data_IF_097901274944
#
_entry.id   IF_097901274944
#
_cell.length_a   1.000
_cell.length_b   1.000
_cell.length_c   1.000
_cell.angle_alpha   90.00
_cell.angle_beta   90.00
_cell.angle_gamma   90.00
#
_symmetry.space_group_name_H-M   'P 1'
#
loop_
_entity.id
_entity.type
_entity.pdbx_description
1 polymer ?
#
# COMPACT_ATOMS: atom_id res chain seq x y z
N UNK A 1 1.75 21.03 37.55
CA UNK A 1 1.49 19.34 37.83
C UNK A 1 0.57 18.65 37.60
N UNK A 2 0.11 17.83 36.87
CA UNK A 2 -1.34 17.43 36.79
C UNK A 2 -2.61 18.54 37.01
N UNK A 3 -3.83 18.37 36.21
CA UNK A 3 -3.97 16.90 35.32
C UNK A 3 -4.86 17.99 33.37
N UNK A 4 -4.59 17.57 32.52
CA UNK A 4 -4.91 17.72 30.77
C UNK A 4 -5.75 16.79 30.80
N UNK A 5 -6.91 16.77 31.22
CA UNK A 5 -8.20 15.55 30.80
C UNK A 5 -9.22 16.02 31.10
N UNK A 6 -9.89 16.70 30.01
CA UNK A 6 -11.29 17.51 29.65
C UNK A 6 -11.64 17.09 28.00
N UNK A 7 -10.52 17.20 26.85
CA UNK A 7 -11.00 17.38 25.35
C UNK A 7 -10.72 16.82 24.60
N UNK A 8 -11.01 15.02 25.14
CA UNK A 8 -10.92 14.16 23.78
C UNK A 8 -12.32 13.46 24.17
N UNK A 9 -13.35 13.58 23.58
CA UNK A 9 -14.44 12.43 23.19
C UNK A 9 -16.13 13.35 22.54
N UNK A 10 -15.97 13.92 21.83
CA UNK A 10 -17.12 13.92 20.60
C UNK A 10 -16.53 13.75 19.33
N UNK A 11 -16.01 12.12 19.32
CA UNK A 11 -16.43 12.08 17.91
C UNK A 11 -17.53 11.62 17.92
N UNK A 12 -18.50 12.43 16.63
CA UNK A 12 -19.57 12.15 16.28
C UNK A 12 -19.10 10.18 15.55
N UNK A 13 -20.15 9.38 16.51
CA UNK A 13 -20.17 8.05 15.89
C UNK A 13 -21.00 8.02 14.95
N UNK A 14 -20.85 7.99 13.73
CA UNK A 14 -21.81 7.58 12.44
C UNK A 14 -21.71 6.25 13.07
N UNK A 15 -23.74 5.91 12.93
CA UNK A 15 -24.18 4.32 13.21
C UNK A 15 -23.47 3.45 12.94
N UNK A 16 -23.10 2.50 13.48
CA UNK A 16 -21.97 1.23 13.39
C UNK A 16 -22.04 0.83 12.19
N UNK A 17 -21.84 0.73 10.98
CA UNK A 17 -22.23 0.26 9.46
C UNK A 17 -22.60 -1.43 9.93
N UNK A 18 -23.82 -1.82 9.82
CA UNK A 18 -24.23 -2.84 10.02
C UNK A 18 -22.80 -4.26 9.41
N UNK A 19 -22.42 -4.54 9.91
CA UNK A 19 -21.36 -5.91 9.85
C UNK A 19 -21.71 -6.56 8.03
N UNK A 20 -21.14 -6.23 7.30
CA UNK A 20 -21.16 -7.01 5.57
C UNK A 20 -21.57 -8.48 5.77
N UNK A 21 -22.48 -8.61 5.10
CA UNK A 21 -23.14 -10.10 4.79
C UNK A 21 -22.21 -10.87 4.41
N UNK A 22 -21.17 -12.37 4.79
CA UNK A 22 -19.95 -12.63 4.01
C UNK A 22 -20.83 -14.07 3.61
N UNK A 23 -21.02 -14.52 2.46
CA UNK A 23 -20.80 -15.75 2.42
C UNK A 23 -20.07 -16.90 2.22
N UNK A 24 -20.74 -18.12 3.23
CA UNK A 24 -20.43 -18.94 3.84
C UNK A 24 -18.59 -19.60 3.24
N UNK A 25 -18.87 -19.00 2.16
CA UNK A 25 -16.94 -19.59 1.22
C UNK A 25 -15.96 -18.70 1.71
N UNK A 26 -16.46 -17.34 1.91
CA UNK A 26 -15.16 -16.42 2.47
C UNK A 26 -14.94 -16.21 4.33
N UNK A 27 -16.14 -16.84 5.00
CA UNK A 27 -16.43 -16.77 6.33
C UNK A 27 -14.68 -17.47 6.50
N UNK A 28 -14.86 -18.42 6.24
CA UNK A 28 -13.43 -19.40 6.81
C UNK A 28 -12.10 -18.31 6.19
N UNK A 29 -11.90 -17.36 5.40
CA UNK A 29 -10.78 -17.20 5.16
C UNK A 29 -10.23 -16.09 6.39
N UNK A 30 -11.19 -15.35 7.29
CA UNK A 30 -11.34 -14.53 8.12
C UNK A 30 -11.55 -15.21 9.38
N UNK A 31 -11.62 -16.36 9.47
CA UNK A 31 -11.44 -17.02 11.01
C UNK A 31 -9.57 -17.74 10.96
N UNK A 32 -9.09 -17.33 12.37
CA UNK A 32 -8.15 -18.19 12.99
C UNK A 32 -8.44 -19.73 12.70
N UNK A 33 -7.14 -20.27 12.98
CA UNK A 33 -6.83 -21.50 13.16
C UNK A 33 -7.82 -22.81 13.90
N UNK A 34 -8.04 -22.12 14.89
CA UNK A 34 -9.51 -22.71 16.37
C UNK A 34 -10.51 -22.69 15.65
N UNK A 35 -10.92 -21.13 15.23
CA UNK A 35 -12.00 -21.12 14.48
C UNK A 35 -12.57 -21.55 13.20
N UNK A 36 -11.91 -21.82 12.42
CA UNK A 36 -11.58 -22.72 11.45
C UNK A 36 -11.85 -24.43 11.85
N UNK A 37 -11.06 -24.72 12.70
CA UNK A 37 -11.84 -26.17 12.91
C UNK A 37 -13.02 -26.15 13.84
N UNK A 38 -13.42 -25.28 14.46
CA UNK A 38 -14.74 -24.59 15.16
C UNK A 38 -15.91 -24.65 14.00
N UNK A 39 -15.74 -24.13 12.75
CA UNK A 39 -16.39 -23.77 12.10
C UNK A 39 -16.81 -25.48 10.90
N UNK A 40 -15.37 -25.87 10.93
CA UNK A 40 -15.46 -27.33 10.19
C UNK A 40 -16.39 -28.39 11.21
N UNK A 41 -16.47 -28.43 12.40
CA UNK A 41 -17.54 -29.36 13.19
C UNK A 41 -18.88 -28.48 13.54
N UNK A 42 -19.17 -27.25 13.41
CA UNK A 42 -20.53 -27.13 13.49
C UNK A 42 -20.69 -27.49 12.08
N UNK A 43 -20.32 -27.30 11.53
CA UNK A 43 -21.20 -27.42 9.80
C UNK A 43 -21.37 -29.13 10.07
N UNK A 44 -20.32 -30.04 9.77
CA UNK A 44 -20.48 -31.31 10.32
C UNK A 44 -21.73 -32.09 11.58
N UNK A 45 -21.94 -30.78 12.40
CA UNK A 45 -23.34 -31.70 13.72
C UNK A 45 -24.55 -30.28 12.53
N UNK A 46 -24.45 -29.55 11.51
CA UNK A 46 -25.49 -29.06 11.26
C UNK A 46 -26.31 -30.05 9.97
N UNK A 47 -25.09 -30.37 9.28
CA UNK A 47 -25.85 -31.89 8.20
C UNK A 47 -26.23 -33.22 8.82
N UNK A 48 -25.17 -33.43 9.96
CA UNK A 48 -26.05 -34.58 10.66
C UNK A 48 -27.23 -34.42 11.24
N UNK A 49 -27.89 -32.87 11.57
CA UNK A 49 -28.96 -33.04 12.35
C UNK A 49 -30.16 -32.89 10.96
N UNK A 50 -29.69 -32.09 9.84
CA UNK A 50 -30.28 -32.39 8.93
C UNK A 50 -30.64 -33.92 8.40
N UNK A 51 -29.64 -34.83 8.45
CA UNK A 51 -29.64 -36.25 8.03
C UNK A 51 -31.14 -37.10 8.61
N UNK A 52 -31.01 -36.42 10.09
CA UNK A 52 -31.80 -37.07 11.65
C UNK A 52 -33.10 -36.68 10.95
N UNK A 53 -33.11 -35.16 10.73
CA UNK A 53 -35.04 -34.75 10.57
C UNK A 53 -35.19 -35.37 9.57
N UNK A 54 -34.49 -35.46 8.27
CA UNK A 54 -35.25 -36.27 7.24
C UNK A 54 -35.42 -37.57 7.45
N UNK A 55 -34.24 -38.20 8.07
CA UNK A 55 -34.74 -39.92 8.39
C UNK A 55 -35.82 -39.90 9.32
N UNK A 56 -35.87 -39.21 10.54
CA UNK A 56 -37.60 -39.35 11.18
C UNK A 56 -38.48 -38.70 10.42
N UNK A 57 -38.34 -37.34 9.25
CA UNK A 57 -39.69 -37.24 8.58
C UNK A 57 -40.14 -38.32 7.57
N UNK A 58 -38.71 -39.22 7.19
CA UNK A 58 -39.44 -40.46 6.16
C UNK A 58 -40.04 -41.59 6.82
N UNK A 59 -39.20 -41.91 7.95
CA UNK A 59 -40.37 -42.53 9.11
C UNK A 59 -41.77 -41.91 9.26
N UNK A 60 -42.10 -41.33 10.22
CA UNK A 60 -43.50 -40.61 10.34
C UNK A 60 -43.74 -40.85 9.12
N UNK A 61 -43.56 -40.74 7.30
CA UNK A 61 -44.50 -40.44 6.02
C UNK A 61 -44.59 -41.63 5.90
N UNK A 62 -43.44 -42.54 5.90
CA UNK A 62 -43.96 -44.45 5.73
C UNK A 62 -45.19 -44.94 5.42
N UNK A 63 -45.61 -45.65 4.86
CA UNK A 63 -47.32 -45.88 5.42
C UNK A 63 -47.05 -47.76 5.89
N UNK A 64 -47.69 -47.53 6.67
CA UNK A 64 -47.59 -48.77 7.73
C UNK A 64 -48.86 -49.59 7.77
N UNK A 65 -48.64 -50.90 7.74
CA UNK A 65 -49.76 -52.13 7.84
C UNK A 65 -49.12 -52.70 9.43
N UNK A 66 -50.22 -52.54 10.07
CA UNK A 66 -50.32 -53.40 11.90
C UNK A 66 -49.56 -54.50 11.31
N UNK A 67 -48.53 -54.45 12.36
CA UNK A 67 -47.77 -55.59 12.27
C UNK A 67 -48.37 -56.89 13.70
N UNK A 68 -48.76 -58.07 13.38
CA UNK A 68 -49.34 -58.87 13.70
C UNK A 68 -47.56 -60.04 14.36
N UNK A 69 -47.17 -59.92 15.26
CA UNK A 69 -46.12 -60.69 16.00
C UNK A 69 -45.68 -60.05 17.03
N UNK A 70 -44.81 -61.31 17.92
CA UNK A 70 -44.13 -60.51 18.80
C UNK A 70 -42.90 -60.26 18.61
N UNK A 71 -42.05 -59.05 18.31
CA UNK A 71 -40.90 -58.89 17.92
C UNK A 71 -40.96 -57.77 16.69
N UNK A 72 -42.11 -57.14 16.01
CA UNK A 72 -42.19 -56.28 15.16
C UNK A 72 -42.30 -55.17 15.92
N UNK A 73 -41.93 -53.89 15.53
CA UNK A 73 -41.97 -52.28 15.57
C UNK A 73 -43.42 -52.35 15.68
N UNK A 74 -44.31 -51.86 16.46
CA UNK A 74 -45.38 -51.07 16.33
C UNK A 74 -45.90 -49.87 15.63
N UNK A 75 -46.68 -49.45 14.58
CA UNK A 75 -46.70 -48.25 14.18
C UNK A 75 -46.82 -47.00 15.21
N UNK A 76 -46.93 -47.48 16.27
CA UNK A 76 -47.11 -46.57 17.50
C UNK A 76 -45.03 -45.81 17.82
N UNK A 77 -44.29 -47.05 17.58
CA UNK A 77 -43.37 -47.23 18.14
C UNK A 77 -42.38 -46.35 17.35
N UNK A 78 -42.48 -46.88 15.99
CA UNK A 78 -41.70 -46.66 14.97
C UNK A 78 -42.13 -44.76 14.74
N UNK A 79 -43.54 -44.14 15.52
CA UNK A 79 -43.98 -42.91 15.14
C UNK A 79 -43.32 -41.93 16.38
N UNK A 80 -42.93 -42.55 17.48
CA UNK A 80 -42.16 -42.12 18.72
C UNK A 80 -40.64 -42.23 18.13
N UNK A 81 -39.80 -43.19 17.93
CA UNK A 81 -39.01 -43.08 17.17
C UNK A 81 -38.21 -42.21 15.63
N UNK A 82 -39.44 -41.82 14.88
CA UNK A 82 -39.01 -40.94 13.91
C UNK A 82 -39.33 -39.49 14.63
N UNK A 83 -40.35 -39.42 15.71
CA UNK A 83 -40.06 -37.90 16.30
C UNK A 83 -39.07 -37.57 17.33
N UNK A 84 -38.69 -39.01 17.51
CA UNK A 84 -37.05 -38.58 18.34
C UNK A 84 -35.89 -38.04 17.65
N UNK A 85 -36.44 -38.81 16.49
CA UNK A 85 -34.87 -38.11 15.31
C UNK A 85 -35.22 -36.89 14.64
N UNK A 86 -36.67 -36.55 14.68
CA UNK A 86 -37.04 -35.15 14.31
C UNK A 86 -36.58 -33.94 15.46
N UNK A 87 -36.66 -34.14 16.66
CA UNK A 87 -35.90 -33.22 17.73
C UNK A 87 -34.75 -33.34 17.95
N UNK A 88 -33.82 -34.73 17.90
CA UNK A 88 -32.91 -34.78 18.02
C UNK A 88 -32.31 -34.16 16.70
N UNK A 89 -32.60 -34.12 15.59
CA UNK A 89 -31.72 -33.53 14.50
C UNK A 89 -32.18 -31.57 14.35
N UNK A 90 -33.63 -31.28 14.82
CA UNK A 90 -33.56 -30.02 15.63
C UNK A 90 -32.65 -29.23 16.56
N UNK A 91 -32.78 -29.84 17.23
CA UNK A 91 -31.08 -29.29 18.64
C UNK A 91 -30.34 -29.61 18.41
N UNK A 92 -29.94 -30.25 16.83
CA UNK A 92 -28.35 -30.29 16.49
C UNK A 92 -28.54 -29.23 15.46
N UNK A 93 -29.36 -28.99 14.53
CA UNK A 93 -29.52 -28.22 13.87
C UNK A 93 -29.62 -26.46 14.47
N UNK A 94 -30.17 -26.16 15.72
CA UNK A 94 -30.02 -24.86 16.78
C UNK A 94 -28.78 -24.85 17.14
N UNK A 95 -28.19 -25.90 17.90
CA UNK A 95 -26.84 -25.49 18.04
C UNK A 95 -25.56 -25.43 17.56
N UNK A 96 -25.85 -25.77 15.89
CA UNK A 96 -24.80 -25.58 15.07
C UNK A 96 -25.01 -23.97 14.31
N UNK A 97 -26.30 -23.94 14.28
CA UNK A 97 -26.96 -22.34 13.74
C UNK A 97 -26.50 -21.60 14.89
N UNK A 98 -26.21 -21.57 16.17
CA UNK A 98 -25.55 -20.73 16.61
C UNK A 98 -24.26 -20.32 16.84
N UNK A 99 -23.71 -21.45 16.87
CA UNK A 99 -22.16 -21.43 17.09
C UNK A 99 -21.78 -21.04 15.22
N UNK A 100 -22.37 -21.42 14.20
CA UNK A 100 -21.87 -20.89 12.90
C UNK A 100 -22.40 -19.17 12.50
N UNK A 101 -23.28 -19.00 13.24
CA UNK A 101 -24.14 -17.26 13.12
C UNK A 101 -22.59 -16.70 13.80
N UNK A 102 -22.68 -16.87 15.36
CA UNK A 102 -21.20 -16.60 16.22
C UNK A 102 -20.04 -15.89 15.00
N UNK A 103 -19.70 -17.40 14.31
CA UNK A 103 -18.37 -17.38 13.74
C UNK A 103 -18.43 -16.57 12.67
N UNK A 104 -19.80 -16.32 11.61
CA UNK A 104 -20.19 -15.76 10.64
C UNK A 104 -19.83 -13.85 11.18
N UNK A 105 -19.97 -13.79 12.55
CA UNK A 105 -20.32 -12.49 12.89
C UNK A 105 -18.96 -12.07 13.17
N UNK A 106 -17.55 -12.81 13.68
CA UNK A 106 -16.87 -12.68 13.89
C UNK A 106 -15.80 -12.08 12.74
N UNK A 107 -15.91 -13.43 11.90
CA UNK A 107 -15.55 -13.22 10.44
C UNK A 107 -15.75 -11.79 9.97
N UNK A 108 -17.47 -11.28 9.64
CA UNK A 108 -18.01 -9.92 9.18
C UNK A 108 -16.68 -8.95 9.44
N UNK A 109 -16.84 -8.94 11.00
CA UNK A 109 -16.39 -8.02 11.49
C UNK A 109 -15.02 -7.65 11.46
N UNK A 110 -14.01 -8.90 11.66
CA UNK A 110 -12.91 -8.94 11.14
C UNK A 110 -12.36 -8.40 9.28
N UNK A 111 -13.46 -8.91 8.64
CA UNK A 111 -13.26 -8.63 7.14
C UNK A 111 -13.67 -7.14 7.21
N UNK A 112 -14.40 -6.16 7.95
CA UNK A 112 -14.78 -5.29 8.23
C UNK A 112 -14.06 -4.19 8.23
N UNK A 113 -12.50 -4.70 9.60
CA UNK A 113 -11.60 -4.09 10.21
C UNK A 113 -10.45 -4.11 8.83
N UNK A 114 -10.32 -5.18 7.98
CA UNK A 114 -9.48 -5.24 7.11
C UNK A 114 -9.69 -4.59 5.99
N UNK A 115 -11.12 -3.78 5.48
CA UNK A 115 -11.77 -3.11 4.61
C UNK A 115 -12.17 -2.49 5.05
N UNK A 116 -11.52 -1.75 5.96
CA UNK A 116 -11.98 0.05 6.43
C UNK A 116 -11.52 0.70 5.48
N UNK A 117 -11.99 2.23 5.17
CA UNK A 117 -11.91 3.16 4.46
C UNK A 117 -10.11 3.72 5.57
N UNK A 118 -9.23 3.59 4.42
CA UNK A 118 -8.53 4.64 5.33
C UNK A 118 -7.57 5.76 4.31
N UNK A 119 -7.60 7.11 4.87
CA UNK A 119 -6.76 8.59 4.04
C UNK A 119 -5.57 8.44 4.50
N UNK A 120 -4.91 8.65 3.63
CA UNK A 120 -3.52 8.45 3.53
C UNK A 120 -2.86 10.16 3.30
N UNK A 121 -2.47 10.81 3.92
CA UNK A 121 -2.31 12.49 3.19
C UNK A 121 -0.78 13.13 3.67
N UNK A 122 0.08 13.60 2.81
CA UNK A 122 0.80 14.17 3.21
C UNK A 122 0.99 16.04 2.27
N UNK A 123 1.22 16.37 3.14
CA UNK A 123 1.42 18.12 2.82
C UNK A 123 2.97 18.76 2.26
N UNK A 124 2.49 19.61 1.22
CA UNK A 124 3.80 19.63 0.56
C UNK A 124 3.92 20.90 0.42
N UNK A 125 5.20 21.62 0.55
CA UNK A 125 5.11 23.31 1.61
C UNK A 125 5.98 23.76 -0.27
N UNK A 126 5.36 24.96 -0.54
CA UNK A 126 5.99 25.54 -1.25
C UNK A 126 7.34 26.24 -1.00
N UNK A 127 8.83 26.42 -1.68
CA UNK A 127 10.08 26.39 -1.36
C UNK A 127 10.21 27.54 -2.81
N UNK A 128 11.60 28.24 -2.54
CA UNK A 128 12.57 28.72 -3.86
C UNK A 128 13.03 27.35 -4.27
N UNK A 129 13.89 27.18 -5.13
CA UNK A 129 13.95 26.51 -5.89
C UNK A 129 15.17 26.06 -4.89
N UNK A 130 16.42 27.13 -4.79
CA UNK A 130 17.56 26.20 -3.89
C UNK A 130 17.30 25.97 -2.19
N UNK A 131 15.99 26.36 -1.87
CA UNK A 131 15.73 26.73 -0.33
C UNK A 131 15.06 25.11 -0.38
N UNK A 132 14.50 25.10 -1.55
CA UNK A 132 13.34 23.60 -1.54
C UNK A 132 14.96 22.39 -1.55
N UNK A 133 15.72 22.40 -2.85
CA UNK A 133 16.64 21.56 -2.60
C UNK A 133 17.43 21.69 -1.56
N UNK A 134 18.27 22.26 -0.81
CA UNK A 134 18.92 22.13 0.05
C UNK A 134 17.64 21.64 1.54
N UNK A 135 17.08 22.28 1.69
CA UNK A 135 16.64 21.57 2.87
C UNK A 135 15.81 20.20 2.22
N UNK A 136 15.60 19.96 1.06
CA UNK A 136 14.91 17.96 0.97
C UNK A 136 16.41 17.30 1.24
N UNK A 137 17.27 17.68 0.40
CA UNK A 137 18.91 17.42 0.85
C UNK A 137 19.23 17.11 2.09
N UNK A 138 19.05 17.98 3.20
CA UNK A 138 19.75 17.89 4.47
C UNK A 138 18.72 16.97 5.02
N UNK A 139 17.34 16.38 4.99
CA UNK A 139 16.57 15.52 5.69
C UNK A 139 17.10 14.29 4.64
N UNK A 140 17.05 14.06 3.67
CA UNK A 140 17.44 12.59 2.96
C UNK A 140 18.51 12.83 3.02
N UNK A 141 19.86 13.21 3.30
CA UNK A 141 20.83 13.11 3.99
C UNK A 141 20.99 12.47 5.30
N UNK A 142 20.18 12.92 6.43
CA UNK A 142 19.94 12.62 7.56
C UNK A 142 19.36 11.28 7.56
N UNK A 143 18.09 10.52 6.78
CA UNK A 143 17.79 9.31 6.79
C UNK A 143 18.72 8.81 6.44
N UNK A 144 19.60 8.70 5.54
CA UNK A 144 20.45 7.70 4.66
C UNK A 144 21.33 7.76 5.72
N UNK A 145 21.92 8.61 6.39
CA UNK A 145 22.90 8.47 7.46
C UNK A 145 22.46 7.47 8.63
N UNK A 146 20.83 8.16 9.03
CA UNK A 146 20.42 7.01 9.89
C UNK A 146 20.19 5.67 9.85
N UNK A 147 19.59 5.61 8.60
CA UNK A 147 20.33 4.07 7.88
C UNK A 147 21.32 3.44 7.70
N UNK A 148 22.32 3.89 7.82
CA UNK A 148 23.77 3.62 7.83
C UNK A 148 24.35 3.77 6.89
N UNK A 149 23.36 4.44 5.65
CA UNK A 149 25.03 4.96 4.81
C UNK A 149 26.08 5.85 4.43
N UNK A 150 26.97 5.47 4.36
CA UNK A 150 28.77 5.83 4.19
C UNK A 150 28.73 6.76 3.39
N UNK A 151 28.07 6.42 1.82
CA UNK A 151 28.40 7.15 0.39
C UNK A 151 27.30 7.05 0.11
N UNK A 152 27.24 8.64 -0.94
CA UNK A 152 26.07 8.95 -1.50
C UNK A 152 26.27 9.28 -2.87
N UNK A 153 25.98 8.76 -3.89
CA UNK A 153 25.89 9.14 -5.49
C UNK A 153 24.73 10.00 -5.92
N UNK A 154 24.89 11.23 -6.46
CA UNK A 154 24.21 11.71 -7.35
C UNK A 154 24.04 11.86 -8.37
N UNK A 155 23.18 10.38 -9.16
CA UNK A 155 23.21 9.60 -10.26
C UNK A 155 22.29 9.80 -11.46
N UNK A 156 21.56 10.82 -11.63
CA UNK A 156 20.74 11.41 -12.59
C UNK A 156 19.28 12.37 -11.84
N UNK A 157 18.80 12.94 -12.90
CA UNK A 157 17.52 13.67 -12.80
C UNK A 157 16.50 13.85 -14.34
N UNK A 158 15.33 13.35 -13.72
CA UNK A 158 14.66 14.18 -14.82
C UNK A 158 13.74 14.90 -14.75
N UNK A 159 13.19 15.80 -15.90
CA UNK A 159 12.46 16.28 -16.13
C UNK A 159 11.09 15.40 -16.84
N UNK A 160 9.78 15.55 -16.37
CA UNK A 160 9.14 14.95 -17.03
C UNK A 160 7.85 16.16 -17.80
N UNK A 161 7.58 16.42 -19.35
CA UNK A 161 7.22 17.11 -20.04
C UNK A 161 5.18 16.65 -20.16
N UNK A 162 4.77 17.43 -20.18
CA UNK A 162 3.08 17.49 -20.51
C UNK A 162 2.80 15.68 -21.65
N UNK A 163 3.75 15.40 -21.89
CA UNK A 163 3.54 14.16 -23.04
C UNK A 163 3.95 12.69 -21.84
N UNK A 164 3.89 13.23 -20.51
CA UNK A 164 4.67 12.44 -19.60
C UNK A 164 5.84 11.44 -19.53
N UNK A 165 6.63 12.02 -20.62
CA UNK A 165 7.92 11.57 -21.21
C UNK A 165 8.97 11.73 -20.75
N UNK A 166 9.92 11.17 -19.58
CA UNK A 166 11.18 11.91 -19.20
C UNK A 166 12.39 11.99 -20.12
N UNK A 167 12.95 13.32 -19.49
CA UNK A 167 14.28 14.12 -20.54
C UNK A 167 15.00 14.53 -19.25
N UNK A 168 16.15 13.96 -19.69
CA UNK A 168 17.53 13.75 -19.01
C UNK A 168 17.49 15.55 -18.63
N UNK A 169 18.45 15.64 -17.63
CA UNK A 169 17.85 16.88 -16.76
C UNK A 169 19.47 17.62 -15.91
N UNK A 170 20.41 17.83 -17.28
CA UNK A 170 21.81 18.13 -16.30
C UNK A 170 21.67 19.34 -15.28
N UNK A 171 21.09 20.28 -15.70
CA UNK A 171 21.19 21.29 -14.88
C UNK A 171 20.81 21.16 -13.21
N UNK A 172 19.60 20.48 -13.24
CA UNK A 172 18.83 19.80 -11.61
C UNK A 172 19.82 18.86 -11.59
N UNK A 173 20.83 17.82 -11.88
CA UNK A 173 22.07 17.03 -11.55
C UNK A 173 22.59 18.51 -10.80
N UNK A 174 23.70 19.25 -11.45
CA UNK A 174 24.24 20.07 -11.11
C UNK A 174 24.05 20.38 -9.99
N UNK A 175 22.64 21.30 -9.49
CA UNK A 175 21.49 22.18 -8.83
C UNK A 175 21.79 21.00 -7.74
N UNK A 176 21.02 20.07 -7.46
CA UNK A 176 21.21 18.59 -6.95
C UNK A 176 22.41 18.74 -5.90
N UNK A 177 23.66 18.61 -6.47
CA UNK A 177 24.76 17.91 -6.50
C UNK A 177 25.32 19.50 -5.73
N UNK A 178 25.55 20.66 -5.72
CA UNK A 178 25.43 21.77 -5.40
C UNK A 178 24.84 21.86 -3.71
N UNK A 179 23.38 21.56 -4.22
CA UNK A 179 22.95 21.92 -2.28
C UNK A 179 22.93 20.38 -1.38
N UNK A 180 23.26 19.06 -1.99
CA UNK A 180 23.76 18.15 -1.38
C UNK A 180 25.05 17.87 -0.83
N UNK A 181 26.59 18.91 -1.45
CA UNK A 181 27.41 19.17 -1.30
C UNK A 181 27.32 20.32 -0.06
N UNK A 182 26.60 21.54 -0.02
CA UNK A 182 25.94 22.28 1.12
C UNK A 182 25.24 21.65 2.01
N UNK A 183 25.06 21.00 1.76
CA UNK A 183 23.94 19.97 3.13
C UNK A 183 24.86 19.46 4.01
N UNK A 184 26.02 18.94 3.27
CA UNK A 184 27.12 18.25 4.25
C UNK A 184 27.58 19.07 5.28
N UNK A 185 27.55 18.31 6.59
CA UNK A 185 28.41 18.64 7.62
C UNK A 185 29.68 18.59 7.50
N UNK A 186 30.37 18.42 8.10
CA UNK A 186 31.88 18.02 8.49
C UNK A 186 32.10 16.68 7.97
N UNK A 187 31.30 15.67 7.76
CA UNK A 187 31.31 14.90 6.96
C UNK A 187 31.40 14.65 5.12
N UNK A 188 32.11 13.83 4.42
CA UNK A 188 31.84 13.93 3.33
C UNK A 188 31.38 12.76 2.79
N UNK A 189 29.93 12.70 2.57
CA UNK A 189 29.46 11.30 2.23
C UNK A 189 29.29 11.50 0.59
N UNK A 190 29.25 12.49 -0.30
CA UNK A 190 28.64 12.74 -1.49
C UNK A 190 30.20 12.21 -2.84
N UNK A 191 30.54 11.11 -2.93
CA UNK A 191 31.31 10.83 -3.71
C UNK A 191 31.31 11.10 -5.42
N UNK A 192 32.74 11.21 -5.89
CA UNK A 192 32.25 12.10 -6.91
C UNK A 192 31.99 10.61 -8.34
N UNK A 193 31.94 11.94 -9.45
CA UNK A 193 30.85 10.76 -9.96
C UNK A 193 31.93 10.19 -10.78
N UNK A 194 31.73 8.58 -11.29
CA UNK A 194 33.05 7.47 -11.92
C UNK A 194 33.05 8.34 -13.24
N UNK A 195 34.60 8.08 -13.51
CA UNK A 195 34.84 8.62 -14.50
C UNK A 195 34.54 8.25 -16.07
N UNK A 196 33.76 7.20 -16.14
CA UNK A 196 33.21 6.12 -17.13
C UNK A 196 31.45 6.37 -17.30
N UNK A 197 31.06 7.57 -15.88
CA UNK A 197 29.95 7.89 -15.84
C UNK A 197 29.12 6.83 -15.58
N UNK A 198 27.63 7.32 -15.19
CA UNK A 198 26.58 5.81 -14.16
C UNK A 198 25.90 5.20 -15.43
N UNK A 199 25.95 4.06 -15.60
CA UNK A 199 24.95 2.97 -16.00
C UNK A 199 24.96 1.53 -15.95
N UNK A 200 23.78 1.32 -15.85
CA UNK A 200 23.97 -0.06 -15.35
C UNK A 200 24.64 -1.50 -17.04
N UNK A 201 25.17 -1.88 -15.45
CA UNK A 201 25.54 -3.14 -16.48
C UNK A 201 25.27 -4.61 -15.57
N UNK A 202 24.88 -5.52 -16.50
CA UNK A 202 24.69 -6.86 -15.88
C UNK A 202 25.22 -7.31 -14.80
N UNK A 203 24.81 -7.94 -14.13
CA UNK A 203 25.00 -7.74 -12.65
C UNK A 203 25.92 -9.76 -13.19
N UNK A 204 26.92 -9.75 -12.25
CA UNK A 204 28.04 -11.38 -12.91
C UNK A 204 26.71 -12.08 -12.55
N UNK A 205 26.32 -12.48 -11.77
CA UNK A 205 24.95 -13.43 -11.38
C UNK A 205 24.21 -13.43 -11.05
N UNK A 206 22.80 -13.97 -11.39
CA UNK A 206 21.08 -13.51 -10.59
C UNK A 206 21.15 -12.79 -8.87
N UNK A 207 21.94 -12.75 -7.68
CA UNK A 207 21.99 -12.95 -6.61
C UNK A 207 23.16 -11.65 -6.47
N UNK A 208 24.08 -11.52 -7.40
CA UNK A 208 24.89 -10.35 -7.31
C UNK A 208 24.27 -8.55 -7.81
N UNK A 209 24.92 -7.85 -6.77
CA UNK A 209 24.21 -6.43 -6.90
C UNK A 209 24.13 -6.09 -7.54
N UNK A 210 23.49 -4.62 -8.59
CA UNK A 210 23.47 -4.54 -9.77
C UNK A 210 24.80 -3.02 -9.70
N UNK A 211 25.46 -3.64 -10.89
CA UNK A 211 26.59 -2.38 -11.18
C UNK A 211 26.11 -1.20 -11.85
N UNK A 212 26.56 -0.48 -11.48
CA UNK A 212 26.28 0.91 -12.12
C UNK A 212 27.26 1.85 -12.59
N UNK A 213 28.78 1.13 -12.59
CA UNK A 213 29.65 1.79 -13.74
C UNK A 213 30.73 0.89 -13.45
N UNK A 214 31.38 1.01 -14.90
CA UNK A 214 32.40 -0.19 -14.83
C UNK A 214 33.63 -0.08 -13.96
N UNK A 215 33.73 1.49 -13.91
CA UNK A 215 34.69 1.76 -12.44
C UNK A 215 34.36 1.86 -11.36
N UNK A 216 33.22 1.76 -11.07
CA UNK A 216 32.50 1.44 -9.56
C UNK A 216 32.72 0.27 -8.99
N UNK A 217 33.12 0.52 -8.06
CA UNK A 217 32.91 -1.18 -7.02
C UNK A 217 31.65 -1.05 -6.08
N UNK A 218 30.57 -2.29 -7.02
CA UNK A 218 29.31 -2.34 -6.17
C UNK A 218 29.56 -2.88 -4.35
N UNK A 219 28.42 -2.30 -4.15
CA UNK A 219 28.25 -2.43 -2.47
C UNK A 219 27.94 -4.04 -2.19
N UNK A 220 28.85 -4.41 -1.52
CA UNK A 220 28.57 -6.04 -1.01
C UNK A 220 27.37 -6.06 0.08
N UNK A 221 26.99 -5.10 0.47
CA UNK A 221 26.05 -5.35 1.32
C UNK A 221 25.06 -4.23 1.71
N UNK A 222 24.16 -4.37 2.15
CA UNK A 222 22.80 -3.41 2.12
C UNK A 222 23.20 -2.35 3.12
N UNK A 223 22.66 -1.17 3.26
CA UNK A 223 22.66 -0.09 3.81
C UNK A 223 24.52 0.92 3.45
N UNK A 224 25.03 0.33 3.07
CA UNK A 224 26.22 1.01 2.50
C UNK A 224 26.74 2.70 1.37
N UNK A 225 26.12 2.23 0.48
CA UNK A 225 25.77 3.25 -0.99
C UNK A 225 23.97 3.94 -0.94
N UNK A 226 24.07 4.68 -0.61
CA UNK A 226 22.65 5.81 -1.27
C UNK A 226 22.65 5.93 -3.10
N UNK A 227 21.89 5.83 -3.68
CA UNK A 227 21.60 6.49 -5.05
C UNK A 227 20.77 7.48 -4.49
N UNK A 228 20.94 8.40 -4.95
CA UNK A 228 20.18 9.76 -5.07
C UNK A 228 19.80 10.22 -6.53
N UNK A 229 18.52 10.66 -7.19
CA UNK A 229 18.14 11.15 -8.12
C UNK A 229 16.86 12.50 -7.76
N UNK A 230 16.47 13.50 -8.73
CA UNK A 230 15.83 14.57 -8.63
C UNK A 230 15.24 14.15 -9.94
N UNK A 231 13.28 14.16 -9.59
CA UNK A 231 12.27 14.50 -10.77
C UNK A 231 11.53 15.62 -10.53
N UNK A 232 11.30 16.52 -11.81
CA UNK A 232 10.66 17.45 -11.29
C UNK A 232 9.04 17.25 -12.50
N UNK A 233 8.06 17.66 -11.76
CA UNK A 233 6.51 17.13 -12.49
C UNK A 233 6.00 18.38 -12.75
N UNK A 234 5.92 19.22 -13.79
CA UNK A 234 4.76 19.97 -13.88
C UNK A 234 3.49 20.06 -13.68
N UNK A 235 2.68 20.80 -12.92
CA UNK A 235 1.25 20.70 -12.50
C UNK A 235 0.56 21.67 -13.00
N UNK A 236 1.13 22.73 -13.52
CA UNK A 236 0.27 23.78 -14.10
C UNK A 236 1.25 24.84 -14.58
N UNK A 237 0.81 25.86 -14.97
CA UNK A 237 1.81 27.30 -15.64
C UNK A 237 2.49 28.13 -14.34
N UNK A 238 1.92 27.69 -13.19
CA UNK A 238 2.62 28.44 -11.59
C UNK A 238 3.44 27.63 -11.14
N UNK A 239 3.22 26.20 -10.99
CA UNK A 239 3.73 25.04 -9.77
C UNK A 239 4.33 23.93 -10.83
N UNK A 240 5.31 23.62 -9.81
CA UNK A 240 5.82 21.97 -10.40
C UNK A 240 6.21 21.15 -9.09
N UNK A 241 6.38 20.13 -8.96
CA UNK A 241 6.71 19.28 -7.75
C UNK A 241 7.71 18.37 -8.15
N UNK A 242 8.83 18.91 -6.84
CA UNK A 242 9.91 18.29 -7.69
C UNK A 242 10.71 16.97 -6.50
N UNK A 243 10.77 16.09 -6.78
CA UNK A 243 11.09 15.03 -5.80
C UNK A 243 12.76 14.84 -5.89
N UNK A 244 12.63 14.24 -4.80
CA UNK A 244 14.48 13.84 -4.64
C UNK A 244 14.46 12.37 -4.05
N UNK A 245 14.90 11.14 -4.45
CA UNK A 245 14.54 10.02 -3.99
C UNK A 245 16.29 9.57 -3.74
N UNK A 246 16.22 8.79 -3.13
CA UNK A 246 17.30 8.21 -2.02
C UNK A 246 17.02 6.83 -1.70
N UNK A 247 17.85 5.82 -2.55
CA UNK A 247 17.56 4.44 -2.31
C UNK A 247 18.84 4.00 -1.97
N UNK A 248 19.09 2.58 -1.39
CA UNK A 248 19.98 1.64 -1.22
C UNK A 248 20.31 1.06 -2.48
N UNK A 249 21.24 0.88 -2.71
CA UNK A 249 21.96 0.64 -4.23
C UNK A 249 22.38 -0.69 -4.27
N UNK A 250 22.63 -1.56 -3.14
CA UNK A 250 22.40 -3.07 -2.74
C UNK A 250 21.35 -3.75 -3.22
N UNK A 251 20.43 -3.52 -2.48
CA UNK A 251 18.67 -3.62 -2.12
C UNK A 251 17.93 -3.11 -3.60
N UNK A 252 18.37 -2.00 -4.15
CA UNK A 252 17.33 -0.98 -4.86
C UNK A 252 16.57 -1.06 -4.38
N UNK A 253 16.11 -0.74 -2.60
CA UNK A 253 14.68 -0.02 -2.16
C UNK A 253 14.74 1.28 -1.73
N UNK A 254 13.91 2.12 -2.25
CA UNK A 254 13.66 3.33 -1.52
C UNK A 254 14.17 3.09 -0.07
N UNK A 255 14.74 4.06 0.31
CA UNK A 255 15.10 4.68 2.02
C UNK A 255 13.90 5.67 1.95
N UNK A 256 14.39 6.63 1.43
CA UNK A 256 13.48 8.15 1.37
C UNK A 256 13.05 8.77 -0.10
N UNK A 257 12.11 9.67 0.52
CA UNK A 257 11.88 10.62 -0.67
C UNK A 257 11.20 11.86 -0.06
N UNK A 258 11.47 12.78 -0.60
CA UNK A 258 11.78 14.54 -0.32
C UNK A 258 10.66 15.02 -1.45
N UNK A 259 9.69 15.87 -1.16
CA UNK A 259 9.08 16.51 -1.95
C UNK A 259 8.92 17.95 -1.57
N UNK A 260 8.89 19.09 -2.67
CA UNK A 260 8.70 20.09 -2.86
C UNK A 260 8.27 20.78 -3.55
N UNK A 261 7.35 21.99 -3.48
CA UNK A 261 6.39 22.61 -4.45
C UNK A 261 7.56 24.10 -4.59
N UNK A 262 7.42 24.33 -6.47
CA UNK A 262 8.08 25.50 -6.71
C UNK A 262 7.34 26.32 -7.58
N UNK A 263 8.05 26.93 -8.44
CA UNK A 263 7.33 27.82 -9.79
C UNK A 263 8.50 27.44 -10.84
N UNK A 264 8.10 27.00 -12.27
CA UNK A 264 8.77 26.26 -13.21
C UNK A 264 10.44 28.12 -13.16
N UNK A 265 10.14 29.03 -12.54
CA UNK A 265 10.78 30.05 -12.88
C UNK A 265 12.08 29.53 -11.17
N UNK A 266 11.43 29.04 -10.22
CA UNK A 266 12.54 28.76 -9.35
C UNK A 266 11.73 29.72 -8.09
N UNK A 267 11.27 30.11 -8.24
CA UNK A 267 10.72 31.20 -7.29
C UNK A 267 9.81 30.12 -6.07
N UNK A 268 9.21 30.65 -4.64
CA UNK A 268 8.24 30.56 -4.24
C UNK A 268 6.84 30.27 -4.80
N UNK A 269 6.30 29.28 -4.48
CA UNK A 269 4.92 29.65 -4.69
C UNK A 269 3.81 30.12 -3.70
N UNK A 270 2.97 30.59 -3.49
CA UNK A 270 1.77 31.29 -2.94
C UNK A 270 1.04 30.09 -2.76
N UNK A 271 1.30 28.80 -2.75
CA UNK A 271 0.18 27.47 -2.61
C UNK A 271 0.81 26.55 -2.31
N UNK A 272 0.25 25.67 -1.29
CA UNK A 272 0.82 24.48 -0.33
C UNK A 272 -0.17 23.13 -1.50
N UNK A 273 0.71 22.28 -1.77
CA UNK A 273 0.24 20.65 -2.19
C UNK A 273 -0.31 19.96 -1.21
N UNK A 274 -1.30 19.55 -1.18
CA UNK A 274 -1.88 17.96 -0.51
C UNK A 274 -1.66 16.81 -1.70
N UNK A 275 -1.12 15.78 -1.05
CA UNK A 275 -1.38 14.42 -1.70
C UNK A 275 -1.91 13.51 -0.82
N UNK A 276 -2.98 13.41 -1.40
CA UNK A 276 -3.83 12.17 -0.36
C UNK A 276 -4.28 10.80 -1.13
N UNK A 277 -3.85 9.61 -0.58
CA UNK A 277 -4.82 8.37 -1.00
C UNK A 277 -5.65 8.07 -0.50
N UNK A 278 -7.13 7.72 -0.80
CA UNK A 278 -8.95 7.49 -0.03
C UNK A 278 -7.90 6.26 -0.55
N UNK A 279 -7.49 4.80 0.38
CA UNK A 279 -7.48 3.52 0.19
C UNK A 279 -9.30 2.69 0.70
N UNK A 280 -9.98 2.61 -0.52
CA UNK A 280 -11.08 2.00 -0.13
C UNK A 280 -10.72 0.73 0.66
N UNK A 281 -9.86 -0.22 1.35
CA UNK A 281 -9.62 -1.32 1.54
C UNK A 281 -8.61 -1.54 2.45
N UNK A 282 -8.16 -0.57 2.91
CA UNK A 282 -6.63 -1.14 3.91
C UNK A 282 -5.91 -1.52 3.58
N UNK A 283 -5.73 -1.31 2.12
CA UNK A 283 -4.85 -2.34 1.42
C UNK A 283 -2.97 -1.78 1.81
N UNK A 284 -2.56 -0.12 1.71
CA UNK A 284 -1.50 -0.21 2.10
C UNK A 284 -1.23 -0.23 3.54
N UNK A 285 -2.11 -0.23 4.73
CA UNK A 285 -1.66 -0.77 5.73
C UNK A 285 -1.66 -2.30 5.69
N UNK A 286 -2.38 -2.98 4.79
CA UNK A 286 -1.97 -4.21 5.74
C UNK A 286 -0.60 -4.50 4.47
N UNK A 287 -0.28 -3.93 3.41
CA UNK A 287 1.50 -4.61 2.79
C UNK A 287 2.51 -3.89 4.07
N UNK A 288 1.80 -2.92 4.09
CA UNK A 288 2.95 -2.36 5.45
C UNK A 288 3.87 -2.80 6.47
N UNK A 289 2.68 -3.79 6.62
CA UNK A 289 3.02 -5.10 8.27
C UNK A 289 3.37 -5.86 7.49
N UNK A 290 3.71 -6.29 6.12
CA UNK A 290 3.97 -7.52 5.50
C UNK A 290 5.49 -7.34 4.55
N UNK A 291 6.65 -7.98 4.61
CA UNK A 291 7.58 -7.89 3.86
C UNK A 291 7.77 -8.98 2.49
N UNK A 292 6.01 -9.23 2.45
CA UNK A 292 6.08 -10.12 1.38
C UNK A 292 5.93 -9.37 0.05
N UNK A 293 5.19 -8.11 0.34
CA UNK A 293 4.93 -7.55 -1.13
C UNK A 293 6.24 -6.66 -1.62
N UNK A 294 6.61 -6.71 -2.78
CA UNK A 294 7.76 -5.84 -3.75
C UNK A 294 6.76 -4.83 -4.46
N UNK A 295 6.77 -4.41 -4.18
CA UNK A 295 6.15 -3.28 -5.28
C UNK A 295 6.59 -2.59 -6.63
N UNK A 296 6.55 -3.07 -7.64
CA UNK A 296 6.84 -2.00 -8.94
C UNK A 296 6.20 -0.99 -9.21
N UNK A 297 6.60 -0.38 -10.47
CA UNK A 297 5.66 1.19 -10.78
C UNK A 297 5.99 1.18 -12.37
N UNK A 298 5.45 0.19 -13.07
CA UNK A 298 5.61 0.24 -14.50
C UNK A 298 5.09 1.58 -15.31
N UNK A 299 5.82 1.77 -15.89
CA UNK A 299 5.35 3.24 -16.52
C UNK A 299 4.21 2.79 -17.43
N UNK A 300 4.23 1.86 -18.20
CA UNK A 300 3.14 1.58 -19.24
C UNK A 300 1.67 1.64 -18.50
N UNK A 301 1.74 1.77 -17.44
CA UNK A 301 0.28 1.12 -16.28
C UNK A 301 0.20 2.70 -15.41
N UNK A 302 0.83 3.28 -15.36
CA UNK A 302 1.35 4.67 -14.38
C UNK A 302 1.59 5.52 -15.25
N UNK A 303 0.41 6.97 -14.96
CA UNK A 303 1.68 7.99 -15.08
C UNK A 303 2.58 8.75 -14.40
N UNK A 304 3.22 9.16 -14.94
CA UNK A 304 4.79 9.58 -14.00
C UNK A 304 3.91 10.69 -12.76
N UNK A 305 3.58 11.27 -12.70
CA UNK A 305 3.04 12.19 -11.55
C UNK A 305 2.45 11.81 -10.56
N UNK A 306 1.64 10.02 -11.10
CA UNK A 306 0.81 9.45 -10.10
C UNK A 306 1.64 8.65 -9.18
N UNK A 307 2.83 8.10 -10.20
CA UNK A 307 3.85 7.16 -9.87
C UNK A 307 5.10 8.20 -8.43
N UNK A 308 5.28 9.09 -8.74
CA UNK A 308 5.98 10.13 -7.89
C UNK A 308 5.44 10.01 -6.89
N UNK A 309 3.81 10.18 -6.75
CA UNK A 309 3.01 11.00 -5.73
C UNK A 309 2.81 9.49 -4.78
N UNK A 310 2.59 8.42 -5.19
CA UNK A 310 2.32 7.38 -4.56
C UNK A 310 3.36 6.57 -4.18
N UNK A 311 4.90 6.67 -4.73
CA UNK A 311 6.01 6.32 -4.35
C UNK A 311 6.44 7.21 -2.78
N UNK A 312 6.01 8.54 -3.13
CA UNK A 312 5.72 9.47 -1.85
C UNK A 312 5.44 8.67 -0.77
N UNK A 313 3.67 8.52 -0.66
CA UNK A 313 2.99 8.14 0.35
C UNK A 313 3.23 6.96 0.84
N UNK A 314 3.72 5.58 0.11
CA UNK A 314 4.42 4.78 0.61
C UNK A 314 5.72 5.00 1.53
N UNK A 315 6.56 5.95 1.49
CA UNK A 315 7.68 5.35 1.58
C UNK A 315 7.40 6.59 2.87
N UNK A 316 7.16 7.97 3.05
CA UNK A 316 6.89 8.56 4.21
C UNK A 316 5.48 8.46 4.97
N UNK A 317 4.52 8.59 4.45
CA UNK A 317 3.42 7.72 5.49
C UNK A 317 3.32 6.47 5.48
N UNK A 318 3.84 5.59 5.09
CA UNK A 318 3.41 4.16 5.45
C UNK A 318 4.72 2.76 5.88
N UNK A 319 5.77 3.45 5.43
CA UNK A 319 6.96 2.17 5.31
C UNK A 319 7.12 1.15 4.42
N UNK A 320 5.97 1.53 3.29
CA UNK A 320 5.47 0.44 2.11
C UNK A 320 6.89 0.35 1.45
N UNK A 321 7.56 -0.95 1.35
CA UNK A 321 8.49 -1.04 0.66
C UNK A 321 8.14 -0.92 -0.76
N UNK A 322 9.24 -0.25 -1.14
CA UNK A 322 9.14 0.55 -2.54
C UNK A 322 10.39 -0.03 -3.58
N UNK A 323 10.50 -0.86 -4.44
CA UNK A 323 11.79 -1.21 -5.35
C UNK A 323 11.86 -0.28 -6.40
N UNK A 324 13.29 0.22 -7.09
CA UNK A 324 13.15 1.35 -7.54
C UNK A 324 13.66 1.32 -9.03
N UNK A 325 14.31 -0.31 -9.14
CA UNK A 325 15.14 -0.91 -9.98
C UNK A 325 14.84 -0.63 -11.62
N UNK A 326 13.94 -1.10 -12.22
CA UNK A 326 12.52 -0.40 -13.54
C UNK A 326 12.96 0.97 -13.74
N UNK A 327 12.70 2.02 -12.67
CA UNK A 327 12.82 3.30 -13.02
C UNK A 327 14.40 3.41 -13.45
N UNK A 328 15.23 2.93 -12.34
CA UNK A 328 17.01 3.08 -12.13
C UNK A 328 17.33 2.72 -13.76
N UNK A 329 17.13 1.54 -14.11
CA UNK A 329 17.38 1.00 -15.41
C UNK A 329 16.93 1.86 -16.48
N UNK A 330 15.85 2.56 -16.58
CA UNK A 330 15.97 3.67 -17.62
C UNK A 330 16.38 5.16 -17.18
N UNK A 331 16.37 5.62 -16.05
CA UNK A 331 17.47 6.28 -15.50
C UNK A 331 18.43 6.64 -16.21
N UNK A 332 19.42 5.56 -15.95
CA UNK A 332 21.15 5.36 -16.53
C UNK A 332 20.85 4.67 -17.63
N UNK A 333 20.25 4.09 -18.42
CA UNK A 333 20.26 3.64 -19.71
C UNK A 333 20.89 2.10 -19.45
N UNK A 334 21.10 1.41 -20.54
CA UNK A 334 21.49 -0.28 -20.19
C UNK A 334 20.72 -1.66 -20.90
N UNK A 335 21.24 -2.36 -20.71
CA UNK A 335 21.23 -3.17 -21.66
C UNK A 335 20.14 -4.50 -20.72
N UNK A 336 19.95 -3.78 -19.33
CA UNK A 336 19.42 -4.97 -18.10
C UNK A 336 18.67 -4.37 -17.41
N UNK A 337 17.35 -5.71 -17.30
CA UNK A 337 15.79 -4.69 -16.73
C UNK A 337 16.42 -5.08 -15.16
N UNK A 338 16.23 -4.59 -13.83
CA UNK A 338 16.37 -4.58 -13.07
C UNK A 338 14.85 -5.29 -11.84
N UNK A 339 13.77 -5.55 -13.35
CA UNK A 339 12.52 -6.02 -12.39
C UNK A 339 12.25 -7.12 -11.96
N UNK A 340 13.34 -8.13 -11.84
CA UNK A 340 13.14 -9.23 -11.42
C UNK A 340 12.68 -9.55 -9.38
N UNK A 341 13.03 -8.04 -9.23
CA UNK A 341 13.00 -7.82 -7.46
C UNK A 341 11.31 -7.61 -7.02
N UNK A 342 10.19 -6.99 -7.90
CA UNK A 342 8.76 -7.10 -7.41
C UNK A 342 7.79 -8.25 -8.09
N UNK A 343 7.27 -8.44 -7.11
CA UNK A 343 6.26 -9.23 -7.47
C UNK A 343 4.55 -8.97 -7.33
N UNK A 344 4.37 -7.46 -7.42
CA UNK A 344 3.62 -6.73 -7.41
C UNK A 344 3.60 -5.82 -8.32
N UNK A 345 2.91 -5.21 -8.59
CA UNK A 345 2.94 -3.65 -9.78
C UNK A 345 2.26 -2.99 -9.97
N UNK A 346 2.10 -1.19 -9.00
CA UNK A 346 1.07 -0.65 -9.19
C UNK A 346 0.78 -0.01 -10.34
N UNK A 347 -0.46 0.22 -10.51
CA UNK A 347 -1.05 1.07 -11.39
C UNK A 347 -2.19 2.11 -10.97
N UNK A 348 -1.64 3.37 -11.64
CA UNK A 348 -1.89 5.00 -11.65
C UNK A 348 -2.44 5.28 -12.43
N UNK A 349 -4.01 5.24 -13.00
CA UNK A 349 -4.49 6.38 -13.92
C UNK A 349 -4.69 7.09 -13.60
N UNK A 350 -5.26 8.03 -14.69
CA UNK A 350 -6.07 9.22 -14.09
C UNK A 350 -6.96 9.22 -14.22
N UNK A 351 -7.99 9.76 -13.49
CA UNK A 351 -9.23 9.74 -13.06
C UNK A 351 -10.30 10.84 -14.64
N UNK A 352 -10.91 10.20 -15.29
CA UNK A 352 -11.05 10.77 -16.74
C UNK A 352 -12.27 11.96 -16.20
N UNK A 353 -11.76 13.11 -16.94
CA UNK A 353 -12.52 14.52 -16.48
C UNK A 353 -12.81 15.59 -15.03
N UNK A 354 -11.58 14.63 -14.61
CA UNK A 354 -11.01 15.04 -12.85
C UNK A 354 -9.61 15.33 -12.98
N UNK A 355 -9.48 16.66 -12.76
CA UNK A 355 -7.86 16.99 -12.89
C UNK A 355 -7.22 16.84 -11.41
N UNK A 356 -5.95 16.34 -11.54
CA UNK A 356 -5.61 15.93 -9.98
C UNK A 356 -5.67 14.26 -9.79
N UNK A 357 -6.94 13.61 -10.20
CA UNK A 357 -7.21 12.31 -9.20
C UNK A 357 -7.00 11.13 -10.17
N UNK A 358 -6.53 9.97 -9.67
CA UNK A 358 -5.80 8.55 -9.96
C UNK A 358 -7.06 7.61 -9.54
N UNK A 359 -7.03 6.98 -10.20
CA UNK A 359 -7.83 5.51 -9.78
C UNK A 359 -6.03 4.81 -9.82
N UNK A 360 -5.85 4.26 -7.89
CA UNK A 360 -4.76 3.24 -8.26
C UNK A 360 -5.46 1.57 -7.51
N UNK A 361 -5.15 1.17 -8.38
CA UNK A 361 -4.91 -0.72 -7.99
C UNK A 361 -3.32 -1.20 -8.08
N UNK A 362 -3.06 -2.30 -7.35
CA UNK A 362 -2.35 -3.29 -7.80
C UNK A 362 -2.62 -4.99 -8.53
N UNK A 363 -1.59 -5.31 -9.24
CA UNK A 363 -1.73 -6.55 -9.91
C UNK A 363 -0.11 -7.46 -9.36
N UNK A 364 -0.29 -9.09 -8.82
CA UNK A 364 0.28 -9.42 -8.44
C UNK A 364 0.87 -10.15 -9.87
N UNK A 365 2.33 -10.49 -9.97
CA UNK A 365 2.88 -10.82 -11.02
C UNK A 365 2.80 -12.29 -11.48
N UNK A 366 2.60 -12.45 -12.62
CA UNK A 366 1.98 -13.98 -13.08
C UNK A 366 0.92 -14.23 -12.31
N UNK A 367 0.25 -12.95 -12.34
CA UNK A 367 -1.69 -13.09 -12.23
C UNK A 367 -2.23 -12.13 -13.23
N UNK A 368 -3.51 -12.25 -12.91
CA UNK A 368 -4.43 -11.27 -13.80
C UNK A 368 -5.28 -10.52 -12.68
N UNK A 369 -4.86 -11.09 -11.06
CA UNK A 369 -5.79 -10.71 -10.17
C UNK A 369 -5.97 -9.00 -10.04
N UNK A 370 -6.73 -8.05 -10.43
CA UNK A 370 -6.13 -7.04 -10.03
C UNK A 370 -6.83 -6.27 -9.13
N UNK A 371 -6.39 -6.18 -8.16
CA UNK A 371 -6.82 -5.56 -6.31
C UNK A 371 -7.09 -3.76 -6.72
N UNK A 372 -7.97 -3.51 -6.76
CA UNK A 372 -8.63 -1.98 -6.65
C UNK A 372 -8.10 -1.55 -5.27
N UNK A 373 -7.55 -0.20 -4.94
CA UNK A 373 -6.95 0.18 -3.60
C UNK A 373 -7.76 1.39 -3.12
N UNK A 374 -7.33 2.34 -4.59
CA UNK A 374 -8.97 3.55 -4.66
C UNK A 374 -8.35 4.71 -5.21
N UNK A 375 -8.63 6.38 -4.57
CA UNK A 375 -8.24 7.26 -5.66
C UNK A 375 -7.15 8.03 -4.95
N UNK A 376 -5.54 8.15 -5.69
CA UNK A 376 -4.83 9.13 -4.90
C UNK A 376 -5.72 10.32 -5.88
N UNK A 377 -4.93 11.76 -5.36
CA UNK A 377 -5.00 13.15 -5.44
C UNK A 377 -4.20 14.02 -4.64
N UNK A 378 -4.19 15.33 -5.97
CA UNK A 378 -3.29 15.98 -5.68
C UNK A 378 -4.73 17.48 -5.63
N UNK A 379 -3.85 18.28 -4.61
CA UNK A 379 -4.60 19.26 -4.47
C UNK A 379 -3.78 20.39 -4.16
N UNK A 380 -4.04 21.61 -4.99
CA UNK A 380 -3.33 22.86 -4.63
C UNK A 380 -4.51 23.65 -3.89
N UNK A 381 -3.88 24.13 -2.79
CA UNK A 381 -4.43 25.26 -1.77
C UNK A 381 -3.81 26.55 -1.73
N UNK A 382 -4.32 27.63 -1.60
CA UNK A 382 -3.90 29.27 -1.64
C UNK A 382 -3.04 29.12 -0.12
N UNK A 383 -1.86 29.43 -0.20
CA UNK A 383 -1.41 29.93 1.41
C UNK A 383 -2.20 31.28 1.59
N UNK A 384 -2.85 31.49 2.74
CA UNK A 384 -3.37 32.73 2.86
C UNK A 384 -1.83 33.35 3.35
N UNK A 385 -2.60 34.82 2.86
CA UNK A 385 -1.56 36.12 3.18
C UNK A 385 -1.57 36.45 4.68
N UNK A 386 -0.36 36.29 5.48
CA UNK A 386 -0.44 37.35 6.30
C UNK A 386 -1.28 38.31 6.24
N UNK A 387 -2.02 39.11 7.59
CA UNK A 387 -3.19 40.12 7.14
C UNK A 387 -1.73 41.52 7.20
N UNK A 388 -1.55 42.39 5.88
CA UNK A 388 -0.86 43.10 6.07
C UNK A 388 -1.50 44.26 7.45
N UNK A 389 -0.53 44.70 8.29
CA UNK A 389 -1.40 45.48 9.80
C UNK A 389 -1.47 46.37 8.68
N UNK A 390 -2.68 47.06 9.45
CA UNK A 390 -3.13 48.61 9.17
C UNK A 390 -2.17 49.60 9.03
N UNK A 391 -1.91 50.47 8.00
CA UNK A 391 -1.33 51.27 8.34
C UNK A 391 -1.32 52.53 8.97
N UNK A 392 -0.40 52.74 10.28
CA UNK A 392 -0.30 53.74 11.13
C UNK A 392 -0.82 54.54 10.63
N UNK A 393 -1.88 55.16 10.93
CA UNK A 393 -2.70 56.82 10.32
C UNK A 393 -1.54 57.78 11.72
#
# INVERSE_FOLDING_TARGET
MFVLVASLLLAASSPAATAPVLPDTEVIRYLRGAEQAEWSRAYLLFEAGRGRLNQGTSIMNAPRTQSVGKGFETPAEAKARGEALVKEGQEQIQRATQTLNRLRSTAATRFAELTKEVSLALEVSGYRWEEGLLMSALRAQKLARDAGMTAHHVIGAWNFGDDGKPAPNATLIEDLRAAWTKAQAERKFLEPAPSDGYRITAAPTAEAPAQFSATWTAPTAANQVALVWAEIYPINSSASLVYIHVADAHSLRLIDTECFLTSPQGDAVGFRASIALQDRYSFVPRISASDTWRLGYPLADCTPIGAAMLRHLSVRGNRVPVWCGEWLSRLLGGNVSLDDKSNALWKVKPVPGVTGDFKVSATQVGTTKTIEVGTLSLRLEQTKSAKTPPAAK
#
